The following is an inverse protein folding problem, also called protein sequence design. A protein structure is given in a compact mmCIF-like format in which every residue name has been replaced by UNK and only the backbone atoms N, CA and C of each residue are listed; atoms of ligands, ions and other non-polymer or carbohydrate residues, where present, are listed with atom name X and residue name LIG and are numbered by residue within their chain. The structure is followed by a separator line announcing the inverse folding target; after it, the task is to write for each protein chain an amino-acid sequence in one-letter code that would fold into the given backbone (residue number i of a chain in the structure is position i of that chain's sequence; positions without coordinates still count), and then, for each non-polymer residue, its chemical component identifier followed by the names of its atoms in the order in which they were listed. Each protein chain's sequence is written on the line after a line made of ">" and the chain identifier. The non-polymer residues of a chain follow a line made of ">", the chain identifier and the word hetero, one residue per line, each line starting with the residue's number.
data_IF_204093282605
#
_entry.id   IF_204093282605
#
_cell.length_a   1.000
_cell.length_b   1.000
_cell.length_c   1.000
_cell.angle_alpha   90.00
_cell.angle_beta   90.00
_cell.angle_gamma   90.00
#
_symmetry.space_group_name_H-M   'P 1'
#
loop_
_entity.id
_entity.type
_entity.pdbx_description
1 polymer ?
#
# COMPACT_ATOMS: atom_id res chain seq x y z
N UNK A 1 -15.80 21.70 -7.10
CA UNK A 1 -15.82 19.80 -7.28
C UNK A 1 -16.94 18.89 -7.85
N UNK A 2 -16.91 18.26 -8.46
CA UNK A 2 -17.99 17.55 -8.53
C UNK A 2 -18.85 16.94 -7.07
N UNK A 3 -20.17 17.13 -6.65
CA UNK A 3 -20.38 16.67 -5.70
C UNK A 3 -20.67 14.82 -5.94
N UNK A 4 -19.66 14.61 -5.54
CA UNK A 4 -19.54 13.11 -5.06
C UNK A 4 -20.20 12.73 -3.93
N UNK A 5 -21.13 11.36 -4.22
CA UNK A 5 -21.86 10.79 -2.93
C UNK A 5 -20.92 10.19 -2.18
N UNK A 6 -19.20 9.85 -1.78
CA UNK A 6 -18.51 9.12 -1.19
C UNK A 6 -17.21 9.34 -2.48
N UNK A 7 -15.62 10.15 -1.51
CA UNK A 7 -15.24 10.54 -2.30
C UNK A 7 -13.85 10.21 -1.24
N UNK A 8 -12.23 9.83 -1.72
CA UNK A 8 -11.28 10.39 -1.62
C UNK A 8 -10.58 11.44 -1.41
N UNK A 9 -9.73 12.07 -0.53
CA UNK A 9 -8.71 12.98 -1.04
C UNK A 9 -7.86 12.14 -0.30
N UNK A 10 -6.33 12.39 -1.32
CA UNK A 10 -5.19 12.32 -1.26
C UNK A 10 -4.37 13.21 -1.49
N UNK A 11 -3.52 13.63 -0.36
CA UNK A 11 -2.85 14.62 0.19
C UNK A 11 -1.38 14.57 -0.09
N UNK A 12 -0.89 14.50 -1.25
CA UNK A 12 0.13 14.56 -1.80
C UNK A 12 1.47 15.61 -1.64
N UNK A 13 1.32 16.21 -0.59
CA UNK A 13 1.75 16.94 0.61
C UNK A 13 2.49 16.26 1.48
N UNK A 14 1.12 15.70 2.20
CA UNK A 14 1.86 14.25 3.11
C UNK A 14 2.38 13.56 2.56
N UNK A 15 2.20 12.82 1.42
CA UNK A 15 3.20 11.74 0.90
C UNK A 15 4.67 12.51 0.89
N UNK A 16 4.57 13.90 0.28
CA UNK A 16 6.30 14.24 -0.18
C UNK A 16 6.63 14.28 1.65
N UNK A 17 5.66 14.74 2.76
CA UNK A 17 6.78 14.94 3.99
C UNK A 17 7.21 13.40 4.72
N UNK A 18 6.36 12.42 4.43
CA UNK A 18 6.42 11.11 4.63
C UNK A 18 8.20 10.71 4.06
N UNK A 19 7.67 10.85 2.85
CA UNK A 19 9.16 10.57 1.96
C UNK A 19 10.33 11.40 2.54
N UNK A 20 10.29 12.34 2.75
CA UNK A 20 11.58 13.19 3.62
C UNK A 20 11.74 12.72 4.82
N UNK A 21 10.78 12.25 5.76
CA UNK A 21 10.84 11.86 7.03
C UNK A 21 11.62 10.57 7.00
N UNK A 22 11.03 9.72 6.11
CA UNK A 22 12.03 8.12 5.53
C UNK A 22 13.36 9.10 5.26
N UNK A 23 13.68 9.46 4.27
CA UNK A 23 15.24 9.78 3.76
C UNK A 23 15.72 10.27 5.18
N UNK A 24 15.44 11.07 5.74
CA UNK A 24 15.71 12.05 6.58
C UNK A 24 16.59 10.54 8.00
N UNK A 25 15.45 9.74 8.32
CA UNK A 25 15.28 8.61 9.18
C UNK A 25 16.72 7.77 8.92
N UNK A 26 16.70 7.25 7.28
CA UNK A 26 18.00 6.26 6.39
C UNK A 26 19.09 7.02 6.35
N UNK A 27 19.68 8.35 6.69
CA UNK A 27 20.42 9.07 7.38
C UNK A 27 21.22 9.63 5.60
N UNK A 28 20.20 9.25 4.41
CA UNK A 28 20.43 9.17 2.68
C UNK A 28 21.29 8.54 2.78
N UNK A 29 21.86 7.37 3.70
CA UNK A 29 22.78 6.25 2.92
C UNK A 29 22.55 4.99 2.43
N UNK A 30 20.73 4.90 2.28
CA UNK A 30 20.15 3.81 1.34
C UNK A 30 19.18 4.54 0.31
N UNK A 31 19.18 4.18 -1.02
CA UNK A 31 18.08 4.63 -1.99
C UNK A 31 17.45 4.06 -1.17
N UNK A 32 15.84 4.59 -2.04
CA UNK A 32 14.35 4.04 -2.00
C UNK A 32 13.76 3.53 -3.08
N UNK A 33 13.23 2.06 -2.97
CA UNK A 33 12.41 1.54 -3.71
C UNK A 33 11.11 2.18 -3.25
N UNK A 34 10.38 2.31 -3.59
CA UNK A 34 8.59 2.93 -3.01
C UNK A 34 7.95 1.71 -3.44
N UNK A 35 7.00 1.55 -2.57
CA UNK A 35 6.07 -0.07 -3.02
C UNK A 35 4.59 0.59 -3.14
N UNK A 36 4.47 0.66 -4.27
CA UNK A 36 3.21 1.33 -5.32
C UNK A 36 2.09 0.24 -5.18
N UNK A 37 2.47 -0.64 -4.98
CA UNK A 37 1.95 -1.97 -5.60
C UNK A 37 0.03 -1.90 -5.04
N UNK A 38 -0.96 -2.35 -5.76
CA UNK A 38 -1.75 -2.41 -5.68
C UNK A 38 -2.88 -1.35 -5.58
N UNK A 39 -2.33 -0.82 -6.59
CA UNK A 39 -2.50 0.98 -6.90
C UNK A 39 -2.22 1.94 -5.62
N UNK A 40 -1.05 1.58 -5.17
CA UNK A 40 -0.49 2.70 -4.48
C UNK A 40 -0.83 2.44 -2.84
N UNK A 41 -1.39 1.34 -2.64
CA UNK A 41 -2.27 0.78 -1.35
C UNK A 41 -3.77 1.51 -1.59
N UNK A 42 -4.34 1.53 -2.94
CA UNK A 42 -5.42 2.40 -3.17
C UNK A 42 -5.56 3.93 -2.99
N UNK A 43 -4.44 4.84 -3.28
CA UNK A 43 -4.37 5.74 -3.03
C UNK A 43 -3.98 6.47 -4.59
N UNK A 44 -3.95 5.70 -5.79
CA UNK A 44 -3.56 6.09 -7.33
C UNK A 44 -2.06 5.96 -7.33
N UNK A 45 -1.87 5.00 -8.05
CA UNK A 45 -0.71 4.41 -8.50
C UNK A 45 -0.13 5.65 -9.52
N UNK A 46 -0.17 5.87 -9.86
CA UNK A 46 0.47 7.13 -11.51
C UNK A 46 0.43 8.23 -10.39
N UNK A 47 -0.07 9.05 -9.73
CA UNK A 47 0.09 10.32 -9.32
C UNK A 47 0.98 10.07 -8.09
N UNK A 48 1.14 8.70 -7.62
CA UNK A 48 1.84 8.61 -6.14
C UNK A 48 3.25 8.41 -6.54
N UNK A 49 3.27 7.56 -7.94
CA UNK A 49 4.56 7.30 -8.49
C UNK A 49 5.36 8.73 -9.09
N UNK A 50 4.49 9.73 -9.25
CA UNK A 50 5.13 10.77 -10.14
C UNK A 50 5.93 11.50 -8.72
N UNK A 51 4.58 11.65 -8.26
CA UNK A 51 5.10 12.87 -6.44
C UNK A 51 6.50 11.83 -5.51
N UNK A 52 6.46 10.71 -5.42
CA UNK A 52 7.71 10.02 -4.74
C UNK A 52 8.78 9.95 -5.77
N UNK A 53 8.87 9.85 -7.49
CA UNK A 53 10.02 10.13 -8.20
C UNK A 53 10.42 11.55 -7.97
N UNK A 54 9.35 12.65 -8.11
CA UNK A 54 9.56 14.15 -8.20
C UNK A 54 10.63 14.49 -6.58
N UNK A 55 10.31 13.59 -5.47
CA UNK A 55 11.19 14.06 -4.34
C UNK A 55 12.14 13.45 -4.02
N UNK A 56 12.37 11.95 -5.33
CA UNK A 56 13.71 11.66 -5.59
C UNK A 56 13.83 10.39 -5.16
N UNK A 57 12.93 9.71 -5.10
CA UNK A 57 13.12 8.06 -5.09
C UNK A 57 13.41 7.80 -6.49
N UNK A 58 14.46 6.55 -6.43
CA UNK A 58 14.99 5.88 -7.64
C UNK A 58 14.68 4.64 -8.29
N UNK A 59 13.31 4.14 -7.40
CA UNK A 59 12.96 2.81 -7.56
C UNK A 59 11.06 2.45 -7.15
N UNK A 60 10.60 1.93 -8.05
CA UNK A 60 9.19 1.51 -7.69
C UNK A 60 8.87 0.13 -7.81
N UNK A 61 8.13 -0.21 -6.82
CA UNK A 61 7.82 -1.71 -6.17
C UNK A 61 6.35 -2.06 -6.72
N UNK A 62 6.20 -2.95 -7.63
CA UNK A 62 4.92 -3.87 -8.10
C UNK A 62 4.27 -4.85 -7.66
N UNK A 63 3.19 -5.01 -7.67
CA UNK A 63 2.51 -6.19 -7.51
C UNK A 63 2.68 -7.39 -8.59
N UNK A 64 2.38 -6.83 -9.90
CA UNK A 64 2.43 -7.98 -11.08
C UNK A 64 2.80 -6.63 -12.26
N UNK A 65 3.22 -7.71 -13.73
CA UNK A 65 3.61 -6.74 -14.58
C UNK A 65 2.35 -5.97 -15.25
N UNK A 66 1.47 -5.78 -15.19
CA UNK A 66 0.21 -5.17 -15.87
C UNK A 66 0.36 -3.89 -15.01
N UNK A 67 0.28 -3.84 -13.27
CA UNK A 67 0.92 -2.99 -12.87
C UNK A 67 2.15 -1.56 -13.19
N UNK A 68 2.78 -2.52 -13.14
CA UNK A 68 4.17 -2.21 -13.89
C UNK A 68 4.08 -1.25 -15.60
N UNK A 69 3.80 -2.09 -16.29
CA UNK A 69 3.31 -1.34 -17.60
C UNK A 69 2.71 -0.47 -18.18
N UNK A 70 1.11 -0.16 -17.07
CA UNK A 70 0.71 0.69 -16.82
C UNK A 70 1.15 1.94 -16.51
N UNK A 71 2.10 2.17 -15.60
CA UNK A 71 3.27 3.14 -14.95
C UNK A 71 4.02 3.63 -16.56
N UNK A 72 4.25 2.62 -17.28
CA UNK A 72 5.33 2.65 -18.49
C UNK A 72 4.63 3.32 -19.09
N UNK A 73 3.21 2.84 -19.71
CA UNK A 73 2.24 3.73 -20.14
C UNK A 73 2.33 5.27 -20.20
N UNK A 74 2.16 5.14 -19.12
CA UNK A 74 2.18 6.77 -18.56
C UNK A 74 3.20 7.05 -18.15
N UNK A 75 4.51 7.18 -19.30
CA UNK A 75 5.75 7.82 -19.16
C UNK A 75 6.33 7.26 -17.64
N UNK A 76 6.29 6.94 -16.66
CA UNK A 76 7.46 6.54 -16.00
C UNK A 76 8.48 5.66 -16.26
N UNK A 77 9.80 6.23 -16.45
CA UNK A 77 10.98 5.84 -16.71
C UNK A 77 11.66 4.90 -15.71
N UNK A 78 11.90 5.27 -14.14
CA UNK A 78 12.65 5.19 -13.21
C UNK A 78 12.75 3.43 -13.17
N UNK A 79 13.16 2.86 -12.72
CA UNK A 79 13.12 1.16 -12.59
C UNK A 79 12.07 0.81 -11.90
N UNK A 80 11.59 -0.32 -12.09
CA UNK A 80 9.85 -0.41 -11.79
C UNK A 80 10.48 -2.18 -11.25
N UNK A 81 10.05 -2.61 -10.28
CA UNK A 81 10.55 -4.24 -9.66
C UNK A 81 9.08 -4.99 -9.47
N UNK A 82 8.94 -5.64 -10.19
CA UNK A 82 7.63 -6.98 -9.75
C UNK A 82 7.89 -7.82 -8.40
N UNK A 83 7.65 -7.41 -7.33
CA UNK A 83 8.43 -7.99 -6.22
C UNK A 83 7.91 -9.43 -6.30
N UNK A 84 6.52 -9.93 -6.11
CA UNK A 84 5.88 -11.53 -6.31
C UNK A 84 7.17 -12.38 -7.66
N UNK A 85 7.66 -11.31 -8.19
CA UNK A 85 8.43 -12.16 -9.35
C UNK A 85 7.18 -12.28 -10.90
N UNK A 86 7.40 -13.03 -11.53
CA UNK A 86 6.36 -13.58 -12.49
C UNK A 86 5.74 -14.96 -12.91
N UNK A 87 4.75 -15.25 -13.15
CA UNK A 87 4.57 -16.55 -13.77
C UNK A 87 5.24 -16.79 -15.26
N UNK A 88 5.10 -18.10 -15.53
CA UNK A 88 5.66 -18.85 -16.38
C UNK A 88 4.83 -18.95 -18.05
N UNK A 89 3.83 -17.49 -17.80
CA UNK A 89 3.17 -17.63 -19.24
C UNK A 89 3.53 -17.10 -20.30
N UNK A 90 3.37 -17.08 -21.76
CA UNK A 90 4.18 -16.45 -22.59
C UNK A 90 3.89 -14.95 -22.67
N UNK A 91 2.60 -14.64 -22.39
CA UNK A 91 2.31 -13.45 -22.06
C UNK A 91 2.56 -12.22 -21.39
N UNK A 92 2.96 -12.87 -19.67
CA UNK A 92 3.58 -11.98 -18.85
C UNK A 92 5.10 -11.83 -19.17
N UNK A 93 5.99 -12.64 -20.12
CA UNK A 93 6.81 -12.56 -20.50
C UNK A 93 7.79 -11.49 -21.05
N UNK A 94 6.41 -11.51 -22.20
CA UNK A 94 6.14 -10.57 -23.74
C UNK A 94 6.69 -9.45 -23.27
N UNK A 95 5.81 -8.91 -22.07
CA UNK A 95 4.92 -7.86 -21.68
C UNK A 95 6.18 -7.12 -20.46
N UNK A 96 6.31 -8.06 -19.46
CA UNK A 96 7.80 -7.56 -18.67
C UNK A 96 8.80 -7.20 -19.95
N UNK A 97 9.33 -7.99 -20.65
CA UNK A 97 10.57 -7.66 -21.46
C UNK A 97 10.17 -6.52 -22.24
N UNK A 98 8.76 -6.26 -22.75
CA UNK A 98 8.68 -4.79 -23.56
C UNK A 98 8.71 -3.39 -22.60
N UNK A 99 8.21 -3.75 -21.85
CA UNK A 99 7.77 -2.26 -20.68
C UNK A 99 9.24 -2.51 -19.93
N UNK A 100 10.57 -3.16 -20.34
CA UNK A 100 11.60 -2.93 -19.55
C UNK A 100 11.14 -3.09 -17.95
N UNK A 101 10.45 -3.73 -17.56
CA UNK A 101 10.26 -4.28 -15.97
C UNK A 101 11.25 -5.15 -15.55
N UNK A 102 11.87 -4.72 -14.16
CA UNK A 102 12.87 -6.05 -13.65
C UNK A 102 11.82 -6.68 -12.45
N UNK A 103 12.18 -8.11 -12.21
CA UNK A 103 11.52 -9.07 -11.55
C UNK A 103 12.13 -9.94 -10.75
N UNK A 104 10.99 -10.27 -9.24
CA UNK A 104 12.22 -11.27 -8.71
C UNK A 104 12.15 -12.72 -9.19
N UNK A 105 13.00 -13.33 -9.05
CA UNK A 105 13.90 -15.13 -9.31
C UNK A 105 13.61 -15.75 -7.98
N UNK A 106 13.69 -16.83 -8.02
CA UNK A 106 14.03 -17.41 -6.83
C UNK A 106 14.08 -19.03 -7.27
N UNK A 107 13.49 -19.29 -9.02
CA UNK A 107 13.60 -20.85 -9.49
C UNK A 107 14.82 -20.68 -10.53
N UNK A 108 15.53 -21.84 -10.99
CA UNK A 108 16.07 -22.23 -11.81
C UNK A 108 15.28 -21.91 -13.12
N UNK A 109 14.44 -22.75 -13.05
CA UNK A 109 13.26 -22.32 -14.24
C UNK A 109 12.79 -21.27 -14.85
N UNK A 110 12.44 -20.37 -14.11
CA UNK A 110 12.13 -18.96 -14.39
C UNK A 110 13.43 -18.73 -14.65
N UNK A 111 14.57 -18.84 -14.69
CA UNK A 111 15.62 -18.11 -14.71
C UNK A 111 16.33 -18.61 -16.29
N UNK A 112 16.23 -19.37 -16.37
CA UNK A 112 16.43 -20.63 -17.72
C UNK A 112 15.21 -19.64 -18.92
N UNK A 113 14.26 -19.76 -17.79
CA UNK A 113 13.20 -19.39 -19.27
C UNK A 113 13.22 -17.64 -19.93
N UNK A 114 13.16 -16.87 -18.59
CA UNK A 114 13.63 -15.73 -19.25
C UNK A 114 14.69 -15.47 -19.65
N UNK A 115 16.11 -15.94 -19.53
CA UNK A 115 17.08 -16.23 -19.94
C UNK A 115 16.81 -16.53 -21.46
N UNK A 116 15.99 -17.32 -21.98
CA UNK A 116 15.81 -17.66 -23.31
C UNK A 116 14.72 -16.48 -24.32
N UNK A 117 13.79 -16.35 -23.29
CA UNK A 117 13.24 -14.84 -23.74
C UNK A 117 13.42 -14.10 -24.06
N UNK A 118 14.46 -13.81 -23.34
CA UNK A 118 15.62 -12.12 -23.51
C UNK A 118 16.72 -12.39 -24.44
N UNK A 119 16.95 -13.65 -24.67
CA UNK A 119 17.79 -13.94 -25.81
C UNK A 119 16.97 -13.75 -27.51
N UNK A 120 15.75 -14.17 -26.94
CA UNK A 120 15.14 -14.43 -28.67
C UNK A 120 14.70 -12.73 -28.60
N UNK A 121 14.24 -12.20 -27.99
CA UNK A 121 14.25 -10.71 -28.45
C UNK A 121 15.72 -9.79 -28.41
N UNK A 122 16.55 -9.88 -27.95
CA UNK A 122 18.13 -9.32 -28.61
C UNK A 122 18.30 -8.31 -27.13
N UNK A 123 17.54 -8.51 -26.21
CA UNK A 123 17.84 -7.99 -25.09
C UNK A 123 18.23 -8.56 -23.46
N UNK A 124 18.13 -8.31 -22.18
CA UNK A 124 18.51 -8.42 -21.25
C UNK A 124 17.31 -8.24 -20.21
N UNK A 125 16.58 -9.56 -19.58
CA UNK A 125 16.14 -9.38 -18.46
C UNK A 125 16.43 -8.62 -17.22
N UNK A 126 16.31 -7.85 -16.44
CA UNK A 126 16.46 -7.58 -14.96
C UNK A 126 16.05 -8.16 -14.27
N UNK A 127 17.05 -9.05 -13.15
CA UNK A 127 16.53 -9.88 -12.04
C UNK A 127 16.65 -9.04 -10.81
N UNK A 128 16.28 -10.23 -9.65
CA UNK A 128 16.44 -9.50 -8.31
C UNK A 128 16.23 -10.86 -7.81
N UNK A 129 17.37 -11.55 -7.40
CA UNK A 129 17.74 -12.76 -6.70
C UNK A 129 16.65 -12.61 -5.00
N UNK A 130 15.90 -13.55 -4.86
CA UNK A 130 15.54 -13.42 -3.51
C UNK A 130 15.44 -14.88 -2.91
N UNK A 131 16.19 -14.63 -1.40
CA UNK A 131 16.17 -15.38 -0.33
C UNK A 131 15.26 -15.78 0.41
N UNK A 132 14.67 -16.42 0.94
CA UNK A 132 13.93 -16.73 1.88
C UNK A 132 14.84 -17.02 3.45
N UNK A 133 14.49 -16.20 4.25
CA UNK A 133 15.21 -16.00 5.57
C UNK A 133 14.99 -16.56 6.64
N UNK A 134 13.50 -16.60 6.34
CA UNK A 134 12.66 -17.34 7.28
C UNK A 134 11.27 -16.72 7.34
N UNK A 135 10.66 -15.76 6.26
CA UNK A 135 9.50 -15.49 5.28
C UNK A 135 8.34 -16.56 5.51
N UNK A 136 9.12 -18.18 4.71
CA UNK A 136 8.54 -19.07 4.52
C UNK A 136 7.21 -18.49 2.89
N UNK A 137 7.43 -17.77 2.09
CA UNK A 137 6.27 -17.38 1.18
C UNK A 137 6.98 -17.39 -0.02
N UNK A 138 8.76 -16.75 -0.55
CA UNK A 138 8.71 -17.40 -1.84
C UNK A 138 10.48 -17.36 -1.75
N UNK A 139 11.35 -17.46 -2.08
CA UNK A 139 12.79 -17.31 -2.14
C UNK A 139 13.46 -18.68 -2.10
N UNK A 140 14.35 -18.52 -2.67
CA UNK A 140 15.41 -19.89 -2.11
C UNK A 140 15.84 -19.83 -0.94
N UNK A 141 16.46 -20.89 -0.07
CA UNK A 141 17.02 -21.09 1.00
C UNK A 141 18.26 -20.53 0.76
N UNK A 142 18.70 -20.13 2.19
CA UNK A 142 19.68 -19.64 2.16
C UNK A 142 21.24 -19.74 1.68
N UNK A 143 21.06 -21.71 1.98
CA UNK A 143 22.22 -22.56 1.80
C UNK A 143 22.07 -22.67 0.21
N UNK A 144 21.47 -22.47 -0.82
CA UNK A 144 20.88 -22.99 -1.86
C UNK A 144 21.52 -21.63 -3.33
N UNK A 145 21.91 -20.59 -2.35
CA UNK A 145 22.10 -19.00 -2.53
C UNK A 145 23.34 -19.17 -3.57
N UNK A 146 24.48 -20.06 -3.29
CA UNK A 146 25.85 -20.45 -3.83
C UNK A 146 25.65 -21.18 -5.03
N UNK A 147 24.59 -21.71 -5.39
CA UNK A 147 24.62 -22.76 -6.26
C UNK A 147 23.37 -22.61 -7.30
N UNK A 148 22.22 -21.11 -6.53
CA UNK A 148 21.69 -20.53 -7.77
C UNK A 148 22.07 -19.14 -8.38
N UNK A 149 23.19 -18.78 -7.69
CA UNK A 149 24.06 -17.52 -7.90
C UNK A 149 25.08 -17.91 -9.26
N UNK A 150 25.59 -19.45 -8.79
CA UNK A 150 26.38 -19.92 -10.38
C UNK A 150 25.80 -20.08 -11.53
N UNK A 151 24.39 -20.76 -11.33
CA UNK A 151 23.26 -20.79 -12.43
C UNK A 151 22.64 -19.80 -13.31
N UNK A 152 22.69 -18.44 -12.12
CA UNK A 152 22.34 -17.61 -13.04
C UNK A 152 23.48 -16.86 -13.34
N UNK A 153 24.56 -16.50 -13.39
CA UNK A 153 25.68 -16.07 -13.92
C UNK A 153 25.91 -17.05 -15.04
N UNK A 154 25.43 -18.24 -15.40
CA UNK A 154 25.59 -18.85 -16.57
C UNK A 154 24.70 -17.90 -17.69
N UNK A 155 23.65 -17.69 -16.88
CA UNK A 155 22.58 -17.04 -18.01
C UNK A 155 22.62 -15.61 -18.64
N UNK A 156 23.33 -15.54 -20.00
CA UNK A 156 24.01 -14.58 -20.47
C UNK A 156 23.10 -13.24 -20.56
N UNK A 157 21.91 -13.46 -20.47
CA UNK A 157 20.88 -12.87 -21.11
C UNK A 157 19.99 -12.16 -19.96
N UNK A 158 20.30 -12.72 -18.70
CA UNK A 158 20.05 -11.80 -17.48
C UNK A 158 20.97 -10.88 -16.80
N UNK A 159 20.61 -9.73 -16.25
CA UNK A 159 21.20 -8.92 -15.45
C UNK A 159 20.73 -8.79 -13.85
N UNK A 160 21.39 -9.52 -13.25
CA UNK A 160 21.43 -9.35 -11.88
C UNK A 160 21.53 -8.07 -10.98
N UNK A 161 20.07 -7.34 -10.99
CA UNK A 161 20.18 -5.98 -10.58
C UNK A 161 20.17 -5.61 -9.21
N UNK A 162 19.87 -7.09 -8.61
CA UNK A 162 19.56 -6.98 -7.12
C UNK A 162 19.13 -8.34 -6.26
N UNK A 163 20.04 -8.43 -4.83
CA UNK A 163 19.57 -9.32 -3.90
C UNK A 163 18.60 -9.34 -2.63
N UNK A 164 18.21 -9.71 -2.02
CA UNK A 164 16.46 -9.45 -1.24
C UNK A 164 16.44 -10.51 -0.52
N UNK A 165 15.80 -10.14 0.40
CA UNK A 165 14.57 -10.98 1.35
C UNK A 165 13.76 -10.20 1.94
N UNK A 166 12.88 -11.01 2.70
CA UNK A 166 11.87 -9.80 3.55
C UNK A 166 11.73 -10.56 4.97
N UNK A 167 11.43 -9.44 6.19
CA UNK A 167 11.13 -10.24 7.26
C UNK A 167 9.73 -10.29 7.37
N UNK A 168 9.47 -11.77 8.21
CA UNK A 168 8.30 -11.72 8.62
C UNK A 168 7.54 -10.71 10.03
N UNK A 169 8.32 -10.18 10.69
CA UNK A 169 7.94 -9.44 11.77
C UNK A 169 7.95 -8.09 11.65
N UNK A 170 6.71 -7.47 12.19
CA UNK A 170 7.14 -6.37 12.31
C UNK A 170 6.76 -5.80 13.92
N UNK A 171 7.63 -4.63 14.51
CA UNK A 171 7.71 -5.07 16.05
C UNK A 171 8.78 -5.30 17.15
N UNK A 172 8.76 -4.69 18.45
CA UNK A 172 10.00 -5.58 19.59
C UNK A 172 9.76 -6.67 19.99
N UNK A 173 8.14 -7.50 19.52
CA UNK A 173 8.34 -8.65 19.70
C UNK A 173 8.83 -9.90 18.83
N UNK A 174 8.75 -9.43 17.90
CA UNK A 174 9.80 -10.15 16.22
C UNK A 174 10.84 -9.66 16.51
N UNK A 175 12.11 -9.56 17.39
CA UNK A 175 13.07 -8.64 17.24
C UNK A 175 14.30 -9.62 16.85
N UNK A 176 14.15 -10.66 18.08
CA UNK A 176 15.13 -11.52 17.83
C UNK A 176 14.98 -12.28 16.35
N UNK A 177 13.60 -12.47 16.18
CA UNK A 177 13.40 -13.50 14.89
C UNK A 177 13.80 -12.64 13.89
N UNK A 178 13.79 -11.53 13.78
CA UNK A 178 14.33 -10.69 12.73
C UNK A 178 15.63 -10.18 12.40
N UNK A 179 16.33 -10.72 13.72
CA UNK A 179 17.98 -10.45 13.74
C UNK A 179 18.39 -11.70 13.18
N UNK A 180 17.89 -13.37 13.51
CA UNK A 180 17.78 -14.07 13.39
C UNK A 180 17.91 -14.49 11.54
N UNK A 181 16.56 -13.93 10.99
CA UNK A 181 16.76 -13.67 9.43
C UNK A 181 18.12 -12.66 9.00
N UNK A 182 18.11 -11.79 9.56
CA UNK A 182 19.11 -10.78 8.90
C UNK A 182 20.60 -11.99 9.30
N UNK A 183 20.83 -11.92 10.10
CA UNK A 183 22.30 -13.11 10.11
C UNK A 183 22.40 -13.66 9.43
N UNK A 184 20.98 -14.95 8.58
CA UNK A 184 21.18 -15.62 7.92
C UNK A 184 21.53 -14.92 6.38
N UNK A 185 20.32 -14.10 6.05
CA UNK A 185 20.70 -13.07 5.05
C UNK A 185 22.18 -13.05 4.70
N UNK A 186 23.12 -12.52 5.59
CA UNK A 186 24.20 -11.61 5.63
C UNK A 186 25.01 -12.38 5.51
N UNK A 187 24.89 -14.17 5.80
CA UNK A 187 25.91 -15.25 5.91
C UNK A 187 25.59 -15.56 4.36
N UNK A 188 24.49 -15.49 3.90
CA UNK A 188 24.38 -15.91 2.47
C UNK A 188 24.88 -14.95 1.48
N UNK A 189 25.05 -14.02 1.49
CA UNK A 189 25.46 -12.85 1.08
C UNK A 189 26.94 -12.92 0.83
N UNK A 190 27.87 -13.57 1.81
CA UNK A 190 29.35 -13.98 1.57
C UNK A 190 29.41 -15.13 -0.03
N UNK A 191 28.51 -15.12 0.08
CA UNK A 191 28.71 -16.43 -0.96
C UNK A 191 28.01 -15.37 -2.74
N UNK A 192 28.31 -14.29 -2.54
CA UNK A 192 28.34 -13.45 -3.48
C UNK A 192 29.98 -13.06 -3.94
N UNK A 193 30.75 -13.48 -5.18
CA UNK A 193 31.74 -12.96 -5.41
C UNK A 193 32.22 -11.38 -5.69
N UNK A 194 33.27 -11.46 -5.80
CA UNK A 194 33.71 -9.78 -5.49
C UNK A 194 33.52 -9.54 -7.41
N UNK A 195 32.94 -10.49 -8.44
CA UNK A 195 33.53 -10.77 -9.87
C UNK A 195 32.58 -10.35 -10.33
N UNK A 196 31.17 -9.57 -9.82
CA UNK A 196 30.63 -8.42 -10.54
C UNK A 196 31.09 -7.10 -11.32
N UNK A 197 30.79 -6.82 -12.81
CA UNK A 197 30.84 -5.70 -13.64
C UNK A 197 30.18 -4.66 -12.94
N UNK A 198 29.31 -4.99 -12.08
CA UNK A 198 28.40 -4.17 -11.57
C UNK A 198 27.83 -4.84 -9.78
N UNK A 199 28.27 -4.47 -9.25
CA UNK A 199 27.54 -4.95 -7.53
C UNK A 199 26.16 -4.95 -7.69
N UNK A 200 25.53 -6.42 -7.42
CA UNK A 200 24.15 -5.75 -7.15
C UNK A 200 22.95 -5.01 -5.97
N UNK A 201 22.59 -4.55 -5.79
CA UNK A 201 21.69 -3.54 -5.06
C UNK A 201 21.08 -4.78 -3.88
N UNK A 202 21.58 -4.81 -3.09
CA UNK A 202 21.40 -5.43 -1.85
C UNK A 202 19.92 -4.69 -1.07
N UNK A 203 18.70 -5.41 -0.76
CA UNK A 203 17.74 -4.26 0.07
C UNK A 203 16.87 -5.46 0.73
N UNK A 204 16.56 -5.25 2.59
CA UNK A 204 15.96 -6.23 2.99
C UNK A 204 14.78 -5.92 3.99
N UNK A 205 14.73 -4.64 4.34
CA UNK A 205 14.28 -3.69 5.24
C UNK A 205 12.91 -2.92 4.50
N UNK A 206 11.67 -3.64 5.25
CA UNK A 206 10.08 -3.46 4.92
C UNK A 206 10.08 -2.14 5.78
N UNK A 207 8.82 -1.35 5.60
CA UNK A 207 8.24 -0.34 6.40
C UNK A 207 8.74 -0.05 8.23
N UNK A 208 8.66 -1.86 8.74
CA UNK A 208 8.62 -1.97 10.08
C UNK A 208 10.14 -2.06 10.57
N UNK A 209 10.88 -2.63 9.53
CA UNK A 209 12.48 -2.75 9.85
C UNK A 209 13.50 -1.64 9.40
N UNK A 210 13.12 -0.84 8.48
CA UNK A 210 13.43 0.30 8.41
C UNK A 210 13.25 1.64 9.73
N UNK A 211 12.35 1.46 10.39
CA UNK A 211 12.52 1.52 11.63
C UNK A 211 12.70 1.27 12.90
N UNK A 212 13.24 -0.05 13.50
CA UNK A 212 13.32 -1.00 14.09
C UNK A 212 15.14 -1.36 14.10
N UNK A 213 14.77 -1.58 12.84
CA UNK A 213 16.58 -2.57 12.25
C UNK A 213 17.44 -1.70 10.91
N UNK A 214 18.13 -0.61 11.46
CA UNK A 214 18.97 0.53 10.94
C UNK A 214 19.85 -0.85 10.00
N UNK A 215 20.50 -1.81 11.04
CA UNK A 215 21.46 -2.50 10.42
C UNK A 215 21.17 -3.31 8.73
N UNK A 216 19.80 -3.19 8.58
CA UNK A 216 19.10 -3.85 7.92
C UNK A 216 18.72 -3.00 5.94
N UNK A 217 19.22 -1.76 6.44
CA UNK A 217 19.27 -0.61 5.00
C UNK A 217 19.76 -0.96 3.94
N UNK A 218 20.75 -2.24 4.01
CA UNK A 218 21.95 -2.07 2.87
C UNK A 218 21.83 -0.82 1.70
N UNK A 219 21.41 -1.36 0.71
CA UNK A 219 22.03 -0.14 -0.76
C UNK A 219 20.47 0.03 -0.92
N UNK A 220 19.43 -0.47 -0.50
CA UNK A 220 17.93 0.01 -0.88
C UNK A 220 17.08 -0.42 0.14
N UNK A 221 16.45 0.83 0.65
CA UNK A 221 14.74 0.42 1.41
C UNK A 221 13.58 0.27 0.91
N UNK A 222 12.80 -0.60 1.55
CA UNK A 222 11.21 -0.55 0.87
C UNK A 222 10.51 -0.15 1.13
N UNK A 223 10.27 1.28 1.96
CA UNK A 223 9.04 1.78 2.35
C UNK A 223 7.86 1.40 1.73
N UNK A 224 6.32 0.98 2.60
CA UNK A 224 4.99 1.20 1.76
C UNK A 224 4.23 2.08 2.83
N UNK A 225 3.83 0.79 3.60
CA UNK A 225 2.61 1.93 4.67
C UNK A 225 3.46 2.72 4.92
N UNK A 226 4.31 3.26 5.45
CA UNK A 226 4.59 4.60 5.86
C UNK A 226 4.62 5.54 5.00
N UNK A 227 5.14 5.55 3.67
CA UNK A 227 4.44 6.60 2.77
C UNK A 227 3.26 7.07 3.01
N UNK A 228 2.60 6.32 2.81
CA UNK A 228 1.17 6.70 3.35
C UNK A 228 0.16 7.15 4.37
N UNK A 229 1.58 7.24 5.64
CA UNK A 229 0.81 8.12 6.41
C UNK A 229 0.53 7.09 8.18
N UNK A 230 0.88 6.16 7.44
CA UNK A 230 0.57 4.68 8.75
C UNK A 230 1.58 3.93 9.24
N UNK A 231 1.26 3.36 10.24
CA UNK A 231 2.25 2.33 11.02
C UNK A 231 2.10 1.64 10.67
N UNK A 232 3.22 0.03 10.51
CA UNK A 232 2.88 -1.45 10.11
C UNK A 232 2.31 -2.04 10.89
N UNK A 233 1.87 -1.87 12.36
CA UNK A 233 1.57 -2.01 13.47
C UNK A 233 1.40 -1.26 14.78
N UNK A 234 0.98 -1.99 15.52
CA UNK A 234 0.70 -0.82 16.99
C UNK A 234 2.16 -1.19 17.72
N UNK A 235 2.65 -2.31 17.21
CA UNK A 235 4.03 -2.76 17.97
C UNK A 235 5.36 -2.41 17.59
N UNK A 236 5.44 -1.45 16.48
CA UNK A 236 6.03 -0.68 16.36
C UNK A 236 6.27 0.83 16.67
N UNK A 237 7.33 1.09 17.03
CA UNK A 237 7.74 2.56 17.74
C UNK A 237 7.36 3.84 16.65
N UNK A 238 6.36 4.76 17.25
CA UNK A 238 5.95 6.13 16.36
C UNK A 238 6.88 7.15 16.26
N UNK A 239 8.33 6.58 15.80
CA UNK A 239 9.44 7.65 16.06
C UNK A 239 10.06 8.23 15.24
N UNK A 240 9.32 7.89 13.93
CA UNK A 240 9.09 8.81 12.58
C UNK A 240 7.72 9.82 12.89
N UNK A 241 7.11 11.40 12.47
CA UNK A 241 6.19 11.80 12.04
C UNK A 241 5.50 11.67 10.83
N UNK A 242 4.74 10.67 10.54
CA UNK A 242 4.06 10.62 9.66
C UNK A 242 2.92 11.55 9.75
N UNK A 243 2.09 11.98 8.81
CA UNK A 243 0.86 12.50 8.19
C UNK A 243 0.39 11.33 7.38
N UNK A 244 -1.02 11.24 7.83
CA UNK A 244 -2.40 10.36 6.85
C UNK A 244 -2.44 10.96 5.58
N UNK A 245 -2.29 10.13 4.48
CA UNK A 245 -1.69 10.61 3.04
C UNK A 245 -3.71 10.79 3.03
N UNK A 246 -4.45 9.58 2.86
CA UNK A 246 -5.56 9.27 2.44
C UNK A 246 -6.63 9.67 3.63
N UNK A 247 -8.02 10.54 3.20
CA UNK A 247 -9.12 10.73 3.92
C UNK A 247 -10.07 10.45 2.88
N UNK A 248 -10.99 9.75 3.77
CA UNK A 248 -12.60 9.34 2.84
C UNK A 248 -13.14 9.78 3.33
N UNK A 249 -14.38 10.20 3.06
CA UNK A 249 -15.54 10.88 2.58
C UNK A 249 -16.42 10.85 2.08
N UNK A 250 -17.84 11.30 2.95
CA UNK A 250 -18.80 11.07 2.26
C UNK A 250 -19.75 12.38 2.61
N UNK A 251 -21.26 12.41 2.25
CA UNK A 251 -22.43 13.21 2.56
C UNK A 251 -24.03 12.87 3.32
N UNK A 252 -24.16 13.25 3.74
CA UNK A 252 -25.12 12.97 4.41
C UNK A 252 -26.65 13.24 3.35
N UNK A 253 -27.38 11.92 3.04
CA UNK A 253 -27.99 11.60 2.12
C UNK A 253 -29.63 12.16 2.67
N UNK A 254 -29.61 11.40 3.63
CA UNK A 254 -31.24 11.30 4.47
C UNK A 254 -31.20 11.55 5.83
N UNK A 255 -31.82 12.38 6.53
CA UNK A 255 -31.84 12.17 8.05
C UNK A 255 -33.37 12.27 8.91
N UNK A 256 -33.65 11.29 9.37
CA UNK A 256 -34.69 10.49 10.24
C UNK A 256 -34.67 10.85 11.58
N UNK A 257 -35.99 11.30 12.11
CA UNK A 257 -36.65 11.12 13.38
C UNK A 257 -36.56 9.40 13.60
N UNK A 258 -35.99 9.26 14.93
CA UNK A 258 -36.21 7.35 15.09
C UNK A 258 -37.12 7.31 16.33
N UNK A 259 -37.96 6.93 17.08
CA UNK A 259 -38.46 6.63 18.47
C UNK A 259 -37.96 5.22 19.03
N UNK A 260 -37.80 5.67 20.74
CA UNK A 260 -36.84 4.65 21.59
C UNK A 260 -38.06 3.26 21.01
N UNK A 261 -37.45 2.46 21.16
CA UNK A 261 -38.07 0.78 20.41
C UNK A 261 -37.97 0.47 18.81
N UNK A 262 -37.76 1.24 18.41
CA UNK A 262 -37.52 1.27 16.50
C UNK A 262 -36.17 0.41 16.49
N UNK A 263 -36.22 -0.54 15.31
CA UNK A 263 -34.77 -1.21 14.52
C UNK A 263 -34.49 -0.26 14.01
N UNK A 264 -32.76 -0.63 13.58
CA UNK A 264 -32.05 0.11 12.57
C UNK A 264 -31.53 -0.86 12.11
N UNK A 265 -31.45 -0.86 10.53
CA UNK A 265 -30.69 -2.08 9.62
C UNK A 265 -31.04 -3.43 9.52
N UNK A 266 -30.14 -4.75 8.54
CA UNK A 266 -31.07 -6.11 8.43
C UNK A 266 -30.69 -6.22 9.97
N UNK A 267 -31.68 -7.53 10.09
CA UNK A 267 -31.23 -8.46 11.42
C UNK A 267 -31.69 -8.20 12.79
N UNK A 268 -32.27 -6.60 12.78
CA UNK A 268 -32.88 -5.84 13.80
C UNK A 268 -31.57 -5.36 14.39
N UNK A 269 -30.53 -5.16 14.24
CA UNK A 269 -28.99 -5.95 14.98
C UNK A 269 -28.78 -4.49 15.94
N UNK A 270 -29.27 -3.67 15.48
CA UNK A 270 -29.64 -2.24 16.87
C UNK A 270 -31.15 -2.04 17.24
N UNK A 271 -31.01 -1.63 18.45
CA UNK A 271 -32.72 -1.28 18.36
C UNK A 271 -32.23 0.10 19.45
N UNK A 272 -32.88 0.97 18.99
CA UNK A 272 -33.11 2.73 19.82
C UNK A 272 -32.97 2.88 21.39
N UNK A 273 -32.50 3.41 21.78
CA UNK A 273 -32.58 3.09 23.22
C UNK A 273 -33.54 4.57 23.71
N UNK A 274 -33.72 5.35 23.22
CA UNK A 274 -34.08 6.81 23.36
C UNK A 274 -34.54 7.21 21.98
N UNK A 275 -35.51 8.27 21.74
CA UNK A 275 -36.08 9.15 21.09
C UNK A 275 -34.80 10.34 20.19
N UNK A 276 -34.46 9.92 19.21
CA UNK A 276 -33.07 10.61 18.44
C UNK A 276 -33.42 11.42 16.91
N UNK A 277 -32.35 11.20 16.53
CA UNK A 277 -32.16 11.58 15.11
C UNK A 277 -30.67 10.61 14.45
N UNK A 278 -31.09 10.15 13.49
CA UNK A 278 -30.27 9.10 12.42
C UNK A 278 -30.00 9.85 11.23
N UNK A 279 -29.08 10.06 10.42
CA UNK A 279 -28.78 10.06 8.75
C UNK A 279 -27.88 8.80 8.76
N UNK A 280 -28.61 8.97 7.37
CA UNK A 280 -28.10 7.79 6.17
C UNK A 280 -26.82 8.25 5.56
N UNK A 281 -25.65 7.41 5.15
CA UNK A 281 -24.65 7.55 4.22
C UNK A 281 -24.43 7.27 2.95
N UNK A 282 -24.55 7.53 2.07
CA UNK A 282 -24.07 6.70 0.65
C UNK A 282 -22.89 5.81 0.63
N UNK A 283 -22.08 4.93 1.75
CA UNK A 283 -21.10 4.18 1.91
C UNK A 283 -21.92 2.75 2.04
N UNK A 284 -21.37 1.67 1.93
CA UNK A 284 -21.71 0.46 1.99
C UNK A 284 -20.21 -0.87 1.75
N UNK A 285 -20.46 -1.69 2.01
CA UNK A 285 -19.47 -3.00 1.97
C UNK A 285 -18.82 -2.93 0.56
N UNK A 286 -19.98 -2.46 -0.48
CA UNK A 286 -19.56 -2.86 -1.81
C UNK A 286 -18.31 -1.03 -2.40
N UNK A 287 -17.94 -0.21 -1.72
CA UNK A 287 -17.28 0.58 -1.97
C UNK A 287 -16.07 0.40 -0.80
N UNK A 288 -16.16 -0.73 -0.07
CA UNK A 288 -14.89 -1.37 0.67
C UNK A 288 -15.20 -0.73 2.44
N UNK A 289 -16.01 -0.46 2.77
CA UNK A 289 -16.47 0.26 3.77
C UNK A 289 -17.16 -1.12 4.89
N UNK A 290 -16.29 -2.52 5.24
CA UNK A 290 -16.62 -3.47 5.91
C UNK A 290 -17.99 -3.51 6.83
N UNK A 291 -18.84 -4.46 6.23
CA UNK A 291 -19.91 -4.87 7.35
C UNK A 291 -19.29 -5.27 8.47
N UNK A 292 -17.97 -5.37 8.98
CA UNK A 292 -17.34 -6.21 10.19
C UNK A 292 -17.75 -4.20 11.05
N UNK A 293 -17.50 -3.50 10.28
CA UNK A 293 -17.25 -2.36 11.48
C UNK A 293 -18.82 -2.26 12.03
N UNK A 294 -19.77 -2.82 11.90
CA UNK A 294 -21.62 -2.64 11.71
C UNK A 294 -21.91 -2.29 13.71
N UNK A 295 -22.28 -1.49 14.20
CA UNK A 295 -22.30 -1.37 15.23
C UNK A 295 -21.13 -1.30 16.21
N UNK A 296 -19.79 -1.08 15.35
CA UNK A 296 -18.42 -0.87 16.34
C UNK A 296 -17.85 0.68 15.82
N UNK A 297 -18.26 0.89 14.57
CA UNK A 297 -17.46 2.11 14.13
C UNK A 297 -17.60 3.68 14.18
N UNK A 298 -17.34 4.48 14.52
CA UNK A 298 -17.89 5.85 14.31
C UNK A 298 -17.57 6.69 13.30
N UNK A 299 -18.05 7.86 12.75
CA UNK A 299 -17.65 8.51 11.74
C UNK A 299 -17.69 9.76 12.29
N UNK A 300 -16.98 11.18 11.49
CA UNK A 300 -17.08 12.51 12.31
C UNK A 300 -18.34 13.55 11.32
N UNK A 301 -19.20 14.17 12.37
CA UNK A 301 -20.02 14.73 11.65
C UNK A 301 -20.24 16.58 12.41
N UNK A 302 -19.80 17.35 11.83
CA UNK A 302 -19.51 18.68 12.48
C UNK A 302 -18.36 18.50 13.20
N UNK A 303 -17.08 17.80 13.20
CA UNK A 303 -16.33 17.82 14.11
C UNK A 303 -16.09 16.91 15.40
N UNK A 304 -17.69 15.77 15.14
CA UNK A 304 -17.70 14.83 16.45
C UNK A 304 -17.87 13.50 16.06
N UNK A 305 -17.28 12.88 17.19
CA UNK A 305 -17.51 11.33 16.34
C UNK A 305 -19.27 10.98 17.03
N UNK A 306 -19.78 10.10 16.21
CA UNK A 306 -21.05 9.18 16.01
C UNK A 306 -20.51 8.12 15.31
N UNK A 307 -21.80 7.84 16.12
CA UNK A 307 -21.64 5.70 16.33
C UNK A 307 -22.37 5.74 14.92
N UNK A 308 -21.65 4.38 14.62
CA UNK A 308 -22.54 3.68 13.40
C UNK A 308 -23.19 2.85 13.96
N UNK A 309 -24.18 2.96 13.65
CA UNK A 309 -25.56 2.10 14.26
C UNK A 309 -26.55 0.73 13.25
N UNK A 310 -26.72 -0.20 13.44
CA UNK A 310 -27.29 -1.30 12.77
C UNK A 310 -26.01 -1.62 12.01
N UNK A 311 -26.57 -2.78 11.00
CA UNK A 311 -26.20 -3.55 9.72
C UNK A 311 -25.33 -2.54 8.64
N UNK A 312 -24.60 -2.53 8.68
CA UNK A 312 -23.75 -2.02 7.18
C UNK A 312 -24.32 -2.69 6.00
N UNK A 313 -24.82 -1.88 4.75
CA UNK A 313 -25.72 -2.67 3.69
C UNK A 313 -24.74 -2.69 2.91
N UNK A 314 -25.13 -2.95 1.78
CA UNK A 314 -24.12 -2.93 0.48
C UNK A 314 -24.06 -1.59 -0.34
N UNK A 315 -24.77 -0.33 -0.03
CA UNK A 315 -24.67 0.97 -0.68
C UNK A 315 -24.97 1.53 0.77
N UNK A 316 -25.28 1.58 1.93
CA UNK A 316 -26.04 2.46 3.03
C UNK A 316 -25.40 2.48 4.52
N UNK A 317 -24.92 3.32 4.93
CA UNK A 317 -24.94 3.42 6.06
C UNK A 317 -25.68 4.21 6.91
N UNK A 318 -25.88 3.70 8.86
CA UNK A 318 -26.70 4.30 9.12
C UNK A 318 -26.38 4.78 10.62
N UNK A 319 -25.92 6.17 10.93
CA UNK A 319 -25.14 6.98 11.80
C UNK A 319 -26.10 7.63 12.94
N UNK A 320 -26.08 7.50 14.29
CA UNK A 320 -26.74 8.34 15.27
C UNK A 320 -26.02 9.64 15.52
N UNK A 321 -27.01 10.64 15.15
CA UNK A 321 -26.72 12.31 14.97
C UNK A 321 -27.39 12.95 16.51
N UNK A 322 -28.15 12.52 17.33
CA UNK A 322 -28.64 12.43 17.80
C UNK A 322 -28.08 13.50 19.13
N UNK A 323 -26.59 13.33 19.30
CA UNK A 323 -25.86 14.56 20.17
C UNK A 323 -25.29 15.70 19.02
N UNK A 324 -25.62 15.49 17.77
CA UNK A 324 -25.05 16.96 16.65
C UNK A 324 -25.98 17.62 16.21
N UNK A 325 -25.82 18.93 16.68
CA UNK A 325 -27.31 20.44 16.72
C UNK A 325 -26.70 20.50 15.16
N UNK A 326 -27.86 20.66 14.08
CA UNK A 326 -27.71 21.38 13.34
C UNK A 326 -27.74 20.36 11.70
N UNK A 327 -27.65 19.55 11.96
CA UNK A 327 -26.66 18.46 11.18
C UNK A 327 -27.94 18.76 9.72
N UNK A 328 -27.43 19.44 8.29
CA UNK A 328 -28.43 19.16 7.25
C UNK A 328 -27.93 17.69 6.01
N UNK A 329 -29.23 17.39 5.56
CA UNK A 329 -28.71 17.08 4.30
C UNK A 329 -27.50 17.32 3.24
N UNK A 330 -26.52 16.87 3.08
CA UNK A 330 -25.31 17.52 2.08
C UNK A 330 -24.03 17.60 3.30
N UNK A 331 -24.25 17.58 4.17
CA UNK A 331 -23.23 17.71 5.47
C UNK A 331 -21.92 16.52 4.83
N UNK A 332 -20.84 17.21 5.26
CA UNK A 332 -19.69 15.97 4.84
C UNK A 332 -19.49 15.24 6.41
N UNK A 333 -19.51 14.42 6.18
CA UNK A 333 -19.22 12.87 6.66
C UNK A 333 -17.88 12.32 7.03
N UNK A 334 -16.90 12.96 7.55
CA UNK A 334 -15.36 12.07 7.55
C UNK A 334 -15.23 10.65 8.20
N UNK A 335 -15.18 9.10 7.42
CA UNK A 335 -14.97 8.09 7.46
C UNK A 335 -13.51 7.72 8.11
N UNK A 336 -12.74 8.02 7.34
CA UNK A 336 -11.37 8.18 7.62
C UNK A 336 -10.47 9.73 7.45
N UNK A 337 -10.04 10.00 8.21
CA UNK A 337 -8.94 11.16 8.24
C UNK A 337 -9.71 12.35 9.84
N UNK A 338 -9.68 13.96 8.89
CA UNK A 338 -9.78 14.71 10.03
C UNK A 338 -10.97 15.55 9.88
N UNK A 339 -11.80 16.10 10.93
CA UNK A 339 -12.60 16.82 10.87
C UNK A 339 -12.71 18.26 11.90
N UNK A 340 -12.72 18.96 12.35
CA UNK A 340 -12.59 19.89 13.47
C UNK A 340 -11.54 19.69 14.40
N UNK A 341 -11.65 19.51 15.27
CA UNK A 341 -10.47 18.89 16.66
C UNK A 341 -10.30 17.57 16.50
N UNK A 342 -11.05 16.70 15.89
CA UNK A 342 -11.23 15.27 16.27
C UNK A 342 -10.52 14.78 14.57
N UNK A 343 -9.62 13.35 14.81
CA UNK A 343 -9.37 12.69 13.70
C UNK A 343 -9.99 10.82 13.53
N UNK A 344 -10.15 9.97 12.85
CA UNK A 344 -9.96 8.95 12.60
C UNK A 344 -9.27 8.55 11.84
N UNK A 345 -8.21 7.90 12.38
CA UNK A 345 -6.88 7.32 11.79
C UNK A 345 -7.48 5.80 11.15
N UNK A 346 -7.27 5.71 10.19
CA UNK A 346 -7.05 4.21 9.60
C UNK A 346 -6.57 2.73 10.86
N UNK A 347 -5.60 3.05 11.24
CA UNK A 347 -5.42 2.10 12.53
C UNK A 347 -6.52 1.80 13.45
N UNK A 348 -7.64 2.92 13.76
CA UNK A 348 -8.86 2.70 15.02
C UNK A 348 -9.72 1.75 13.70
N UNK A 349 -9.43 2.16 12.54
CA UNK A 349 -10.81 1.21 11.53
C UNK A 349 -10.28 -0.11 11.88
N UNK A 350 -8.95 -0.15 11.30
CA UNK A 350 -8.21 -1.80 11.52
C UNK A 350 -8.83 -2.37 12.91
N UNK A 351 -8.51 -1.65 13.82
CA UNK A 351 -8.47 -1.91 15.40
C UNK A 351 -10.25 -2.45 15.19
N UNK A 352 -11.10 -2.16 14.85
CA UNK A 352 -12.47 -1.95 15.23
C UNK A 352 -12.87 -3.59 14.42
N UNK A 353 -12.26 -3.77 13.48
CA UNK A 353 -12.49 -4.77 12.54
C UNK A 353 -11.52 -5.79 12.78
N UNK A 354 -10.46 -5.82 13.76
CA UNK A 354 -9.58 -7.07 13.99
C UNK A 354 -8.36 -7.67 12.38
N UNK A 355 -8.24 -6.17 12.23
CA UNK A 355 -7.38 -6.35 10.74
C UNK A 355 -6.04 -5.25 10.84
N UNK A 356 -5.41 -4.73 9.84
CA UNK A 356 -4.58 -4.32 9.58
C UNK A 356 -4.21 -3.13 8.86
N UNK A 357 -4.22 -1.97 8.71
CA UNK A 357 -4.17 -0.98 7.52
C UNK A 357 -4.23 -0.85 6.11
N UNK A 358 -3.45 -1.94 6.41
CA UNK A 358 -3.04 -2.49 4.50
C UNK A 358 -4.05 -3.06 4.30
N UNK A 359 -5.21 -3.95 4.25
CA UNK A 359 -6.57 -4.22 4.46
C UNK A 359 -7.39 -3.04 4.09
N UNK A 360 -7.53 -2.48 5.30
CA UNK A 360 -8.70 -1.29 5.18
C UNK A 360 -8.88 -0.18 4.25
N UNK A 361 -6.71 0.24 3.62
CA UNK A 361 -6.59 0.99 2.38
C UNK A 361 -6.31 0.72 1.28
N UNK A 362 -6.62 -1.28 1.09
CA UNK A 362 -6.28 -1.58 -0.20
C UNK A 362 -7.81 -1.91 -0.52
N UNK A 363 -8.60 -2.40 0.19
CA UNK A 363 -10.32 -2.50 0.26
C UNK A 363 -11.23 -1.79 -0.04
N UNK A 364 -10.80 -0.60 -0.73
CA UNK A 364 -11.39 0.50 -0.98
C UNK A 364 -11.43 0.59 -2.30
N UNK A 365 -12.75 0.29 -3.02
CA UNK A 365 -13.13 0.06 -4.03
C UNK A 365 -12.62 1.22 -5.34
N UNK A 366 -11.84 0.56 -6.63
CA UNK A 366 -11.52 1.27 -7.67
C UNK A 366 -13.04 2.84 -7.97
N UNK A 367 -14.20 2.06 -7.26
CA UNK A 367 -15.38 3.05 -8.20
C UNK A 367 -15.86 4.53 -7.23
N UNK A 368 -14.80 4.44 -5.78
CA UNK A 368 -14.99 5.27 -5.27
C UNK A 368 -13.73 6.81 -5.47
N UNK A 369 -13.94 7.65 -5.89
CA UNK A 369 -13.51 8.74 -6.58
C UNK A 369 -12.20 9.35 -5.94
N UNK A 370 -10.51 9.51 -6.68
CA UNK A 370 -9.81 9.83 -5.82
C UNK A 370 -9.42 11.73 -6.17
N UNK A 371 -9.33 12.36 -5.37
CA UNK A 371 -9.14 13.56 -5.25
C UNK A 371 -7.82 13.93 -5.08
N UNK A 372 -6.73 14.52 -5.85
CA UNK A 372 -5.47 14.79 -5.37
C UNK A 372 -5.63 15.86 -5.28
N UNK A 373 -4.67 16.09 -3.60
CA UNK A 373 -4.59 17.59 -3.03
C UNK A 373 -3.15 17.84 -3.01
N UNK A 374 -2.67 19.31 -3.53
CA UNK A 374 -1.33 19.55 -3.59
C UNK A 374 -1.54 20.89 -3.15
N UNK A 375 -0.99 21.73 -1.81
CA UNK A 375 -1.08 22.96 -1.71
C UNK A 375 -2.15 23.24 -1.13
N UNK A 376 -2.88 22.37 -0.20
CA UNK A 376 -4.55 22.54 -0.70
C UNK A 376 -5.66 22.47 -1.35
N UNK A 377 -5.07 22.72 -2.60
CA UNK A 377 -6.13 22.75 -4.04
C UNK A 377 -5.99 21.67 -4.48
N UNK A 378 -7.26 21.22 -4.93
CA UNK A 378 -7.15 20.08 -6.06
C UNK A 378 -6.37 20.07 -7.29
N UNK A 379 -5.76 19.35 -7.80
CA UNK A 379 -4.93 19.09 -8.26
C UNK A 379 -5.85 18.12 -9.66
N UNK A 380 -6.03 18.51 -11.23
CA UNK A 380 -6.50 17.52 -11.97
C UNK A 380 -5.47 16.58 -12.13
N UNK A 381 -5.33 15.91 -12.43
CA UNK A 381 -5.02 14.06 -12.57
C UNK A 381 -4.25 14.85 -14.13
N UNK A 382 -2.99 14.63 -14.44
CA UNK A 382 -2.48 14.54 -15.95
C UNK A 382 -3.88 13.86 -17.14
N UNK A 383 -4.17 14.70 -17.90
CA UNK A 383 -4.97 14.57 -19.04
C UNK A 383 -4.22 12.77 -19.22
N UNK A 384 -4.67 11.73 -19.12
CA UNK A 384 -4.72 10.79 -19.36
C UNK A 384 -6.33 9.77 -19.78
N UNK A 385 -6.25 9.48 -21.08
CA UNK A 385 -7.29 9.18 -21.82
C UNK A 385 -7.77 8.06 -21.09
N UNK A 386 -8.95 7.99 -20.07
CA UNK A 386 -9.75 6.54 -19.84
C UNK A 386 -9.99 5.56 -21.10
N UNK A 387 -8.97 5.28 -21.17
CA UNK A 387 -9.83 4.03 -22.15
C UNK A 387 -11.27 3.44 -21.47
N UNK A 388 -12.47 3.98 -22.48
CA UNK A 388 -13.69 3.13 -21.72
C UNK A 388 -13.62 1.78 -21.92
N UNK A 389 -12.66 1.02 -20.69
CA UNK A 389 -13.18 -0.35 -20.91
C UNK A 389 -15.02 -0.59 -20.56
N UNK A 390 -15.56 -1.00 -21.20
CA UNK A 390 -17.01 -1.54 -21.54
C UNK A 390 -17.15 -2.42 -20.47
#
# INVERSE_FOLDING_TARGET
>A
MKPYPIWIEIDLDALAHNLRQVKSWINNKSNILAVVKRDAYGHGALEVAEEVIRTGVKMLGVTDVQEGASLRKSGIKVPILVLPGINLNFEEIEELLEYELSTVIYSSEIARTLNKAAQQRGTKANVHIKIDTGMGRLGIAPQEYPVFLQEITACKNLSIEGIMTHFACSGRAGKEYTQWQLARFKEALKASNNSWNKRPLVHAANSANLIEHPESHFDLVRPGIILYGCYPSDAVERIIPLKPVLSLKSRIKAIKKVSCGCSIGYERSYIVPQDGLVAVIPVGYADGYSRLLSNKAQVLVKGKRVPVIGNISMDLTIVDISQVTGVKVGEEVVLIGKQGGEEIRVEEIAHWMGTIPYEILTSIGKKVPRIFLKNHQTVEPPSHQVTKET
#
